data_IF_748701766862
#
_entry.id   IF_748701766862
#
_cell.length_a   1.000
_cell.length_b   1.000
_cell.length_c   1.000
_cell.angle_alpha   90.00
_cell.angle_beta   90.00
_cell.angle_gamma   90.00
#
_symmetry.space_group_name_H-M   'P 1'
#
loop_
_entity.id
_entity.type
_entity.pdbx_description
1 polymer ?
#
# COMPACT_ATOMS: atom_id res chain seq x y z
N UNK A 1 2.25 60.25 -18.99
CA UNK A 1 2.61 58.99 -18.02
C UNK A 1 2.06 58.35 -16.96
N UNK A 2 1.47 57.52 -17.50
CA UNK A 2 0.44 56.80 -16.20
C UNK A 2 0.86 55.09 -16.71
N UNK A 3 2.04 54.32 -16.12
CA UNK A 3 2.35 52.79 -16.44
C UNK A 3 1.58 52.60 -14.88
N UNK A 4 0.50 52.43 -14.96
CA UNK A 4 0.13 51.06 -14.04
C UNK A 4 -0.34 49.73 -14.34
N UNK A 5 0.16 48.99 -13.54
CA UNK A 5 -0.10 46.93 -13.03
C UNK A 5 -0.61 46.51 -14.30
N UNK A 6 0.27 45.33 -14.29
CA UNK A 6 0.32 44.34 -14.98
C UNK A 6 1.27 43.42 -13.87
N UNK A 7 2.56 44.13 -13.17
CA UNK A 7 3.33 43.44 -12.61
C UNK A 7 2.16 42.15 -11.43
N UNK A 8 1.08 42.25 -10.97
CA UNK A 8 0.84 41.47 -10.12
C UNK A 8 0.64 39.93 -10.31
N UNK A 9 -0.19 39.57 -11.49
CA UNK A 9 -0.89 38.19 -11.61
C UNK A 9 0.38 37.23 -11.98
N UNK A 10 1.56 37.49 -12.31
CA UNK A 10 2.98 36.57 -12.64
C UNK A 10 3.46 35.46 -11.28
N UNK A 11 3.11 36.24 -9.50
CA UNK A 11 3.80 35.90 -8.66
C UNK A 11 2.76 35.02 -7.58
N UNK A 12 1.45 34.51 -8.04
CA UNK A 12 0.48 33.45 -7.27
C UNK A 12 0.48 31.94 -8.05
N UNK A 13 1.33 32.26 -9.57
CA UNK A 13 1.38 30.25 -9.66
C UNK A 13 2.54 29.57 -9.89
N UNK A 14 3.55 30.62 -8.83
CA UNK A 14 4.36 29.79 -8.73
C UNK A 14 4.52 28.45 -7.60
N UNK A 15 3.48 28.62 -6.35
CA UNK A 15 3.66 28.04 -5.34
C UNK A 15 2.84 26.65 -5.37
N UNK A 16 2.48 25.79 -6.62
CA UNK A 16 1.27 24.82 -6.71
C UNK A 16 2.03 23.62 -7.07
N UNK A 17 3.23 23.59 -7.59
CA UNK A 17 3.91 22.27 -7.76
C UNK A 17 4.07 21.47 -6.80
N UNK A 18 3.40 20.83 -5.91
CA UNK A 18 2.87 19.85 -5.57
C UNK A 18 3.15 18.30 -6.15
N UNK A 19 3.95 17.40 -6.06
CA UNK A 19 4.20 16.44 -6.46
C UNK A 19 3.03 15.37 -6.03
N UNK A 20 2.18 15.18 -6.66
CA UNK A 20 1.11 13.97 -6.78
C UNK A 20 1.55 12.38 -5.82
N UNK A 21 2.16 12.39 -5.01
CA UNK A 21 2.19 11.11 -4.74
C UNK A 21 0.45 10.13 -4.83
N UNK A 22 0.25 9.02 -5.07
CA UNK A 22 -1.31 8.70 -4.72
C UNK A 22 -0.46 8.14 -3.24
N UNK A 23 -1.47 8.44 -2.31
CA UNK A 23 -1.33 7.87 -1.24
C UNK A 23 -1.62 6.16 -1.06
N UNK A 24 -1.26 5.46 -0.35
CA UNK A 24 -2.06 4.33 -0.33
C UNK A 24 -3.42 4.06 0.16
N UNK A 25 -3.85 3.08 -0.85
CA UNK A 25 -5.74 2.72 -0.68
C UNK A 25 -5.50 1.73 0.12
N UNK A 26 -6.86 1.53 1.27
CA UNK A 26 -7.42 0.90 1.44
C UNK A 26 -7.81 -0.27 0.76
N UNK A 27 -7.49 -2.06 0.68
CA UNK A 27 -8.13 -2.62 -0.30
C UNK A 27 -9.03 -4.32 0.69
N UNK A 28 -8.67 -4.63 2.03
CA UNK A 28 -9.26 -5.46 2.30
C UNK A 28 -7.90 -5.91 3.54
N UNK A 29 -8.98 -6.66 4.26
CA UNK A 29 -7.78 -7.34 5.06
C UNK A 29 -8.38 -8.86 4.97
N UNK A 30 -6.83 -9.69 5.89
CA UNK A 30 -7.60 -10.86 6.05
C UNK A 30 -6.85 -11.41 7.35
N UNK A 31 -7.44 -12.52 8.39
CA UNK A 31 -6.79 -13.02 9.13
C UNK A 31 -6.14 -14.38 8.67
N UNK A 32 -4.97 -14.60 9.30
CA UNK A 32 -3.55 -15.23 8.71
C UNK A 32 -4.65 -17.18 8.49
N UNK A 33 -5.43 -17.26 9.60
CA UNK A 33 -6.28 -18.47 9.52
C UNK A 33 -7.28 -19.29 8.62
N UNK A 34 -7.40 -17.50 7.59
CA UNK A 34 -8.30 -17.82 6.25
C UNK A 34 -7.57 -18.50 5.34
N UNK A 35 -6.78 -18.85 6.00
CA UNK A 35 -5.50 -19.86 4.62
C UNK A 35 -5.87 -21.34 4.61
N UNK A 36 -5.11 -22.00 3.78
CA UNK A 36 -5.12 -23.80 3.57
C UNK A 36 -4.65 -23.99 4.89
N UNK A 37 -4.99 -25.39 5.28
CA UNK A 37 -4.63 -26.48 6.38
C UNK A 37 -3.40 -26.28 6.52
N UNK A 38 -2.35 -25.85 7.68
CA UNK A 38 -1.30 -26.42 7.19
C UNK A 38 -0.77 -27.74 6.89
N UNK A 39 -1.73 -28.90 7.26
CA UNK A 39 -0.87 -30.20 7.10
C UNK A 39 -1.59 -30.47 5.51
N UNK A 40 -2.21 -29.71 4.34
CA UNK A 40 -2.01 -29.69 3.31
C UNK A 40 -0.43 -28.95 2.60
N UNK A 41 0.35 -28.35 3.50
CA UNK A 41 1.60 -28.29 3.02
C UNK A 41 1.85 -27.25 2.09
N UNK A 42 1.04 -26.20 2.67
CA UNK A 42 0.43 -24.82 1.42
C UNK A 42 1.95 -23.96 1.41
N UNK A 43 1.97 -22.85 0.40
CA UNK A 43 3.08 -21.99 0.17
C UNK A 43 2.96 -21.54 1.48
N UNK A 44 4.69 -21.15 1.68
CA UNK A 44 4.46 -19.84 3.01
C UNK A 44 4.73 -18.69 2.25
N UNK A 45 3.93 -17.89 2.34
CA UNK A 45 3.68 -16.20 2.47
C UNK A 45 4.19 -15.27 2.67
N UNK A 46 4.80 -14.22 2.39
CA UNK A 46 4.79 -12.51 3.01
C UNK A 46 3.60 -12.36 2.99
N UNK A 47 3.79 -11.25 3.81
CA UNK A 47 2.01 -10.45 3.78
C UNK A 47 1.32 -9.89 2.40
N UNK A 48 2.66 -9.60 1.78
CA UNK A 48 2.62 -8.52 0.50
C UNK A 48 1.81 -9.87 -0.57
N UNK A 49 2.41 -10.91 -0.30
CA UNK A 49 2.51 -12.03 -1.45
C UNK A 49 0.88 -12.84 -1.08
N UNK A 50 0.90 -12.47 0.25
CA UNK A 50 -0.97 -13.15 0.64
C UNK A 50 -1.65 -12.12 0.19
N UNK A 51 -1.48 -10.66 0.21
CA UNK A 51 -2.35 -9.65 0.03
C UNK A 51 -2.42 -9.83 -1.58
N UNK A 52 -1.52 -9.74 -2.41
CA UNK A 52 -1.44 -10.04 -3.91
C UNK A 52 -2.06 -11.56 -4.51
N UNK A 53 -2.16 -12.85 -3.53
CA UNK A 53 -3.03 -13.95 -3.63
C UNK A 53 -4.48 -13.41 -3.62
N UNK A 54 -5.06 -12.45 -2.55
CA UNK A 54 -6.50 -12.52 -2.57
C UNK A 54 -6.95 -11.23 -3.52
N UNK A 55 -6.47 -9.98 -3.31
CA UNK A 55 -6.43 -9.08 -4.32
C UNK A 55 -6.11 -8.79 -5.80
N UNK A 56 -5.22 -9.67 -5.61
CA UNK A 56 -5.07 -9.66 -7.34
C UNK A 56 -3.75 -8.43 -7.28
N UNK A 57 -2.81 -8.15 -8.44
CA UNK A 57 -1.75 -7.66 -8.66
C UNK A 57 -0.62 -8.63 -8.29
N UNK A 58 0.72 -7.70 -8.31
CA UNK A 58 1.98 -8.33 -7.79
C UNK A 58 2.24 -7.63 -6.29
N UNK A 59 3.28 -8.49 -5.88
CA UNK A 59 3.83 -8.48 -4.11
C UNK A 59 3.98 -6.90 -3.70
N UNK A 60 5.00 -6.72 -5.04
CA UNK A 60 5.31 -4.83 -4.40
C UNK A 60 4.33 -4.26 -4.83
N UNK A 61 3.01 -4.21 -5.26
CA UNK A 61 1.57 -3.26 -4.82
C UNK A 61 1.69 -3.09 -3.74
N UNK A 62 1.74 -3.68 -2.71
CA UNK A 62 1.11 -3.90 -1.26
C UNK A 62 2.07 -3.02 -0.25
N UNK A 63 1.70 -2.53 0.58
CA UNK A 63 1.85 -2.48 2.23
C UNK A 63 0.88 -2.99 3.33
N UNK A 64 1.55 -3.62 4.18
CA UNK A 64 0.79 -4.57 4.97
C UNK A 64 0.45 -3.79 6.80
N UNK A 65 -0.48 -3.59 6.99
CA UNK A 65 -0.67 -3.37 8.33
C UNK A 65 -1.38 -4.51 9.39
N UNK A 66 -0.67 -4.78 10.53
CA UNK A 66 -1.17 -5.04 11.58
C UNK A 66 -2.76 -4.30 12.80
N UNK A 67 -2.20 -3.08 12.06
CA UNK A 67 -3.19 -2.06 13.16
C UNK A 67 -4.51 -1.87 12.88
N UNK A 68 -4.76 -1.14 11.97
CA UNK A 68 -6.23 -1.26 10.94
C UNK A 68 -5.79 -0.69 9.78
N UNK A 69 -7.23 -0.36 9.28
CA UNK A 69 -8.05 0.31 7.80
C UNK A 69 -6.98 1.61 7.95
N UNK A 70 -6.77 2.57 8.70
CA UNK A 70 -6.30 3.94 8.97
C UNK A 70 -5.07 3.81 8.07
N UNK A 71 -4.60 5.05 6.70
CA UNK A 71 -3.44 4.48 6.07
C UNK A 71 -2.32 5.51 6.93
N UNK A 72 -2.94 6.13 7.72
CA UNK A 72 -1.92 6.77 8.86
C UNK A 72 -0.95 5.88 9.85
N UNK A 73 -2.04 4.85 9.40
CA UNK A 73 -1.39 3.54 11.16
C UNK A 73 -0.91 2.47 10.46
N UNK A 74 -0.35 2.59 9.09
CA UNK A 74 0.64 1.74 8.56
C UNK A 74 1.86 1.04 8.97
N UNK A 75 1.83 0.50 9.45
CA UNK A 75 3.65 -0.27 10.64
C UNK A 75 4.61 -1.07 9.60
N UNK A 76 3.80 -1.52 8.44
CA UNK A 76 5.03 -2.27 7.15
C UNK A 76 5.38 -3.46 8.11
N UNK A 77 4.23 -4.06 8.94
CA UNK A 77 4.53 -4.98 9.21
C UNK A 77 3.00 -6.27 9.00
N UNK A 78 3.36 -7.68 9.16
CA UNK A 78 2.25 -8.66 9.45
C UNK A 78 1.98 -9.57 10.06
N UNK A 79 1.05 -10.17 10.48
CA UNK A 79 1.16 -11.24 11.25
C UNK A 79 1.57 -12.79 10.27
N UNK A 80 2.39 -13.54 11.47
CA UNK A 80 2.79 -14.81 10.18
C UNK A 80 2.28 -15.89 11.65
N UNK A 81 1.59 -17.23 10.91
CA UNK A 81 1.69 -18.29 12.08
C UNK A 81 3.11 -19.09 11.20
N UNK A 82 3.71 -20.05 12.05
CA UNK A 82 4.62 -20.33 12.48
C UNK A 82 4.93 -21.74 13.07
N UNK A 83 5.25 -22.95 11.86
CA UNK A 83 5.46 -24.11 11.85
C UNK A 83 5.90 -24.63 12.94
N UNK A 84 5.54 -25.92 13.98
CA UNK A 84 5.66 -26.32 15.24
C UNK A 84 5.57 -25.63 16.65
N UNK A 85 4.74 -24.05 16.37
CA UNK A 85 4.27 -22.91 17.19
C UNK A 85 5.53 -22.20 17.28
N UNK A 86 4.81 -20.99 18.00
CA UNK A 86 5.77 -19.13 18.44
C UNK A 86 4.95 -19.62 19.83
N UNK A 87 5.59 -18.34 20.40
CA UNK A 87 4.81 -18.00 21.54
C UNK A 87 5.20 -19.15 22.86
N UNK A 88 6.38 -19.57 23.17
CA UNK A 88 6.32 -20.30 24.14
C UNK A 88 5.36 -21.99 24.31
N UNK A 89 5.01 -22.40 22.76
CA UNK A 89 4.18 -23.43 23.28
C UNK A 89 2.75 -22.95 23.47
N UNK A 90 2.42 -21.74 23.71
CA UNK A 90 0.91 -21.65 24.29
C UNK A 90 0.19 -21.27 22.59
N UNK A 91 -0.67 -21.83 22.51
CA UNK A 91 -1.57 -21.43 21.06
C UNK A 91 -3.58 -20.78 21.54
N UNK A 92 -3.59 -19.73 20.95
CA UNK A 92 -3.62 -19.82 19.70
C UNK A 92 -2.25 -18.10 19.52
N UNK A 93 -1.49 -18.46 18.59
CA UNK A 93 -0.11 -17.34 19.02
C UNK A 93 0.19 -17.27 17.09
N UNK A 94 0.46 -16.03 16.88
CA UNK A 94 1.29 -15.37 15.75
C UNK A 94 2.35 -14.66 16.37
N UNK A 95 3.03 -14.20 15.44
CA UNK A 95 4.34 -13.41 15.55
C UNK A 95 4.02 -11.96 14.32
N UNK A 96 4.45 -11.32 14.77
CA UNK A 96 4.64 -10.11 14.38
C UNK A 96 6.24 -10.13 12.85
N UNK A 97 6.31 -9.86 12.06
CA UNK A 97 7.56 -9.40 10.94
C UNK A 97 7.44 -8.73 10.10
N UNK A 98 8.18 -8.46 9.29
CA UNK A 98 7.89 -7.52 8.10
C UNK A 98 6.85 -8.11 6.69
N UNK A 99 6.07 -6.76 6.29
CA UNK A 99 5.38 -7.13 5.82
C UNK A 99 5.93 -8.24 4.26
N UNK A 100 7.30 -8.05 3.77
CA UNK A 100 8.20 -8.28 2.64
C UNK A 100 8.77 -10.36 3.18
N UNK A 101 8.59 -10.55 5.05
CA UNK A 101 8.98 -11.63 5.44
C UNK A 101 8.62 -12.39 5.44
N UNK A 102 9.47 -13.98 5.12
CA UNK A 102 9.03 -15.41 5.10
C UNK A 102 9.95 -15.78 5.51
N UNK A 103 9.98 -17.31 6.40
CA UNK A 103 10.63 -17.97 6.07
C UNK A 103 10.54 -19.23 5.63
N UNK A 104 10.80 -19.82 4.41
CA UNK A 104 9.88 -21.15 3.90
C UNK A 104 11.01 -22.46 3.88
N UNK A 105 10.84 -23.22 3.79
CA UNK A 105 11.40 -24.85 2.73
C UNK A 105 11.24 -24.52 1.49
N UNK A 106 12.14 -24.72 0.23
CA UNK A 106 11.73 -24.79 -0.80
C UNK A 106 10.28 -24.12 -0.81
N UNK A 107 10.07 -23.02 -0.34
CA UNK A 107 8.84 -21.89 -1.05
C UNK A 107 7.31 -22.69 -0.28
N UNK A 108 7.45 -23.50 0.86
CA UNK A 108 6.63 -24.50 0.94
C UNK A 108 6.76 -24.09 2.86
N UNK A 109 5.49 -23.79 3.63
CA UNK A 109 5.13 -24.30 5.42
C UNK A 109 5.16 -25.33 5.32
N UNK A 110 6.43 -26.25 5.73
CA UNK A 110 6.61 -27.50 5.78
C UNK A 110 7.88 -27.85 6.72
N UNK A 111 8.23 -27.31 7.29
CA UNK A 111 9.32 -27.59 8.71
C UNK A 111 9.10 -27.02 9.90
N UNK A 112 9.42 -27.41 11.14
CA UNK A 112 9.73 -26.16 12.28
C UNK A 112 9.82 -25.01 11.54
N UNK A 113 9.87 -23.70 12.38
CA UNK A 113 10.17 -21.55 11.97
C UNK A 113 9.79 -21.47 10.64
N UNK A 114 9.00 -22.31 9.55
CA UNK A 114 8.60 -22.02 8.21
C UNK A 114 7.45 -20.78 8.75
N UNK A 115 7.42 -20.00 8.28
CA UNK A 115 6.52 -19.03 8.51
C UNK A 115 5.31 -18.41 7.19
N UNK A 116 4.31 -18.29 7.74
CA UNK A 116 2.88 -17.68 6.54
C UNK A 116 2.02 -16.67 7.01
N UNK A 117 1.74 -15.71 6.25
CA UNK A 117 0.63 -14.64 6.44
C UNK A 117 -0.54 -15.33 6.00
N UNK A 118 -0.68 -16.33 5.19
CA UNK A 118 -2.11 -16.95 4.74
C UNK A 118 -1.70 -18.47 5.22
N UNK A 119 -2.24 -19.12 6.33
CA UNK A 119 -2.01 -20.58 6.87
C UNK A 119 -2.86 -20.45 7.68
N UNK A 120 -4.00 -21.72 8.23
CA UNK A 120 -4.66 -22.01 8.85
C UNK A 120 -3.49 -23.12 9.74
N UNK A 121 -3.01 -22.48 11.04
CA UNK A 121 -2.54 -22.82 11.98
C UNK A 121 -1.74 -22.51 13.56
N UNK A 122 -1.17 -21.87 13.85
CA UNK A 122 -1.11 -21.17 15.41
C UNK A 122 -1.56 -19.99 15.09
N UNK A 123 -1.39 -18.89 14.43
CA UNK A 123 -2.20 -17.78 14.64
C UNK A 123 -3.82 -17.64 14.14
N UNK A 124 -4.20 -18.55 14.96
CA UNK A 124 -5.96 -18.60 15.02
C UNK A 124 -6.95 -16.86 15.58
N UNK A 125 -8.00 -16.57 14.53
CA UNK A 125 -8.62 -16.03 15.23
C UNK A 125 -8.21 -14.38 14.63
N UNK A 126 -9.49 -13.52 15.42
CA UNK A 126 -9.26 -11.79 14.36
C UNK A 126 -7.80 -10.97 15.12
N UNK A 127 -7.66 -11.53 16.42
CA UNK A 127 -6.63 -10.73 16.67
C UNK A 127 -5.02 -11.13 15.71
N UNK A 128 -5.05 -11.63 14.81
CA UNK A 128 -3.81 -11.84 13.92
C UNK A 128 -4.42 -11.63 12.36
N UNK A 129 -5.20 -10.36 12.46
CA UNK A 129 -5.66 -9.82 11.60
C UNK A 129 -4.59 -8.62 10.38
N UNK A 130 -4.43 -9.05 9.16
CA UNK A 130 -3.12 -7.94 8.34
C UNK A 130 -4.48 -7.12 7.17
N UNK A 131 -3.94 -6.02 7.50
CA UNK A 131 -4.29 -5.28 6.79
C UNK A 131 -3.91 -4.62 5.46
N UNK A 132 -4.39 -4.85 3.96
CA UNK A 132 -3.54 -4.30 2.94
C UNK A 132 -4.02 -3.31 2.25
N UNK A 133 -3.26 -2.26 2.29
CA UNK A 133 -3.00 -1.35 1.20
C UNK A 133 -2.05 -1.27 0.30
N UNK A 134 -2.93 -0.75 -0.85
CA UNK A 134 -2.52 -1.01 -2.43
C UNK A 134 -1.17 0.50 -2.46
N UNK A 135 -0.66 0.22 -3.41
CA UNK A 135 0.38 0.88 -3.06
C UNK A 135 0.43 1.26 -4.87
N UNK A 136 -0.75 2.15 -5.43
CA UNK A 136 -0.46 2.05 -7.10
C UNK A 136 0.37 3.17 -7.44
N UNK A 137 1.44 2.70 -7.76
CA UNK A 137 3.00 3.78 -8.54
C UNK A 137 2.24 4.01 -9.98
N UNK A 138 1.18 4.03 -9.90
CA UNK A 138 0.37 3.87 -11.47
C UNK A 138 -0.63 4.99 -11.18
N UNK A 139 -1.22 5.59 -10.43
CA UNK A 139 -2.22 6.52 -10.06
C UNK A 139 -1.40 7.75 -9.93
N UNK A 140 -0.86 7.99 -11.56
CA UNK A 140 -0.21 9.25 -11.72
C UNK A 140 -1.70 10.38 -11.61
N UNK A 141 -1.77 11.47 -10.21
CA UNK A 141 -2.66 12.46 -10.58
C UNK A 141 -2.19 13.57 -11.16
N UNK A 142 -3.27 13.49 -12.20
CA UNK A 142 -3.30 14.20 -13.33
C UNK A 142 -2.16 15.31 -13.03
N UNK A 143 -1.16 15.57 -13.99
CA UNK A 143 -0.07 16.41 -13.29
C UNK A 143 -0.39 17.94 -13.53
N UNK A 144 -0.23 18.73 -12.39
CA UNK A 144 -0.92 20.12 -12.44
C UNK A 144 -0.08 20.76 -14.16
N UNK A 145 0.84 20.08 -14.73
CA UNK A 145 1.02 20.98 -16.17
C UNK A 145 -0.22 21.06 -16.62
N UNK A 146 -1.12 19.72 -17.03
CA UNK A 146 -1.93 20.00 -17.90
C UNK A 146 -3.01 21.63 -17.17
N UNK A 147 -3.23 21.44 -15.60
CA UNK A 147 -4.03 22.68 -15.44
C UNK A 147 -3.37 24.01 -15.39
N UNK A 148 -1.62 24.18 -16.04
CA UNK A 148 -0.85 25.03 -16.21
C UNK A 148 -0.45 25.02 -17.46
N UNK A 149 -1.07 24.19 -18.47
CA UNK A 149 -1.33 23.99 -20.10
C UNK A 149 -2.32 25.07 -20.19
N UNK A 150 -3.42 24.39 -20.29
CA UNK A 150 -4.98 25.32 -19.65
C UNK A 150 -5.16 26.35 -19.62
N UNK A 151 -4.13 26.64 -18.30
CA UNK A 151 -3.70 28.49 -18.10
C UNK A 151 -3.14 29.06 -19.15
N UNK A 152 -2.41 28.62 -19.42
CA UNK A 152 -1.20 29.03 -20.59
C UNK A 152 -2.41 29.26 -22.09
N UNK A 153 -2.94 28.37 -22.62
CA UNK A 153 -4.18 28.63 -23.46
C UNK A 153 -4.74 29.66 -23.61
N UNK A 154 -5.75 29.40 -21.87
CA UNK A 154 -6.55 30.55 -21.46
C UNK A 154 -5.96 32.18 -21.43
N UNK A 155 -5.07 32.20 -21.16
CA UNK A 155 -4.00 33.71 -21.38
C UNK A 155 -3.51 33.59 -22.64
N UNK A 156 -3.17 32.94 -23.53
CA UNK A 156 -2.99 33.53 -24.91
C UNK A 156 -3.82 33.88 -25.54
N UNK A 157 -5.20 33.06 -24.94
CA UNK A 157 -6.48 33.05 -26.02
C UNK A 157 -7.51 34.74 -25.49
N UNK A 158 -6.94 35.11 -23.97
CA UNK A 158 -7.28 36.38 -23.96
C UNK A 158 -6.21 37.42 -24.38
N UNK A 159 -5.25 37.05 -24.37
CA UNK A 159 -4.24 38.03 -24.56
C UNK A 159 -4.29 38.58 -26.37
N UNK A 160 -4.80 37.59 -27.23
CA UNK A 160 -4.91 37.66 -28.52
C UNK A 160 -6.17 38.41 -28.91
N UNK A 161 -7.23 38.56 -27.62
CA UNK A 161 -8.65 39.29 -27.86
C UNK A 161 -8.35 40.31 -27.63
N UNK A 162 -7.54 41.37 -26.56
CA UNK A 162 -7.30 42.37 -26.22
C UNK A 162 -6.12 43.69 -27.01
N UNK A 163 -5.55 42.61 -28.22
CA UNK A 163 -4.88 43.27 -29.41
C UNK A 163 -5.64 43.32 -30.75
N UNK A 164 -7.34 43.31 -31.04
CA UNK A 164 -8.31 43.33 -31.70
C UNK A 164 -8.69 44.41 -31.27
#
# INVERSE_FOLDING_TARGET
MKFKSIVGASILAASMIGSAYASPVYVGSWEVDNGPDWGTVPLAYTGQEAAALLFGGVASDYVISTVDSSVADINYSNWVSTWGGACNGVSPCGTIVADDFAISTNGQYVNPGDTSSYVRDWANGSQFTNYAFRVDANDVPEPASIAILALGLACLSLSRRAKR
#
